data_IF_508011217743
#
_entry.id   IF_508011217743
#
_cell.length_a   1.000
_cell.length_b   1.000
_cell.length_c   1.000
_cell.angle_alpha   90.00
_cell.angle_beta   90.00
_cell.angle_gamma   90.00
#
_symmetry.space_group_name_H-M   'P 1'
#
loop_
_entity.id
_entity.type
_entity.pdbx_description
1 polymer ?
#
# COMPACT_ATOMS: atom_id res chain seq x y z
N UNK A 1 24.13 6.03 -7.32
CA UNK A 1 23.81 5.35 -6.18
C UNK A 1 22.03 5.82 -7.02
N UNK A 2 21.58 7.03 -6.78
CA UNK A 2 20.29 7.89 -6.68
C UNK A 2 19.44 8.04 -8.04
N UNK A 3 20.17 8.03 -8.99
CA UNK A 3 20.14 8.04 -10.45
C UNK A 3 19.58 6.54 -11.07
N UNK A 4 20.48 5.89 -10.37
CA UNK A 4 19.62 4.56 -10.65
C UNK A 4 18.66 3.87 -10.30
N UNK A 5 18.19 4.16 -9.16
CA UNK A 5 17.07 3.91 -8.31
C UNK A 5 15.47 4.89 -8.79
N UNK A 6 16.27 6.27 -9.32
CA UNK A 6 15.74 7.18 -10.45
C UNK A 6 15.13 6.11 -11.59
N UNK A 7 15.79 5.45 -12.31
CA UNK A 7 15.78 5.07 -13.82
C UNK A 7 14.66 3.39 -13.34
N UNK A 8 14.98 3.09 -11.95
CA UNK A 8 14.56 1.53 -11.81
C UNK A 8 12.91 1.74 -11.42
N UNK A 9 12.24 2.68 -10.79
CA UNK A 9 11.12 3.30 -10.71
C UNK A 9 10.36 3.76 -11.84
N UNK A 10 11.07 4.49 -12.67
CA UNK A 10 10.48 5.56 -13.24
C UNK A 10 9.83 6.70 -12.95
N UNK A 11 10.17 7.09 -11.94
CA UNK A 11 9.90 8.50 -11.37
C UNK A 11 10.17 9.44 -12.61
N UNK A 12 9.00 10.00 -12.86
CA UNK A 12 8.93 11.27 -13.75
C UNK A 12 9.82 11.97 -13.74
N UNK A 13 10.75 12.95 -14.23
CA UNK A 13 11.60 14.15 -14.34
C UNK A 13 10.84 15.13 -13.45
N UNK A 14 11.31 15.17 -12.26
CA UNK A 14 10.56 16.46 -11.59
C UNK A 14 11.15 18.08 -11.71
N UNK A 15 11.11 18.88 -11.43
CA UNK A 15 11.20 20.13 -11.27
C UNK A 15 12.75 20.09 -10.49
N UNK A 16 11.89 19.39 -9.06
CA UNK A 16 12.92 19.40 -7.83
C UNK A 16 13.71 18.20 -7.89
N UNK A 17 14.45 18.74 -7.06
CA UNK A 17 15.82 17.36 -6.99
C UNK A 17 15.16 16.19 -5.53
N UNK A 18 15.50 15.62 -5.41
CA UNK A 18 14.57 13.97 -4.57
C UNK A 18 15.26 15.11 -3.23
N UNK A 19 16.41 15.68 -3.42
CA UNK A 19 16.70 15.75 -1.75
C UNK A 19 16.03 17.07 -0.98
N UNK A 20 15.32 17.82 -2.21
CA UNK A 20 14.80 18.78 -1.64
C UNK A 20 13.03 18.20 -1.69
N UNK A 21 12.31 17.42 -2.28
CA UNK A 21 11.16 16.52 -2.00
C UNK A 21 11.17 16.48 -0.90
N UNK A 22 12.40 15.21 -0.20
CA UNK A 22 12.73 14.36 1.28
C UNK A 22 12.45 15.85 2.42
N UNK A 23 13.62 16.64 1.97
CA UNK A 23 13.77 17.92 2.76
C UNK A 23 11.92 18.79 3.39
N UNK A 24 11.32 18.86 2.24
CA UNK A 24 10.08 19.34 2.22
C UNK A 24 9.18 18.22 3.24
N UNK A 25 8.71 17.58 2.53
CA UNK A 25 8.08 16.08 3.03
C UNK A 25 8.33 16.06 4.72
N UNK A 26 9.91 15.97 4.56
CA UNK A 26 10.54 16.11 6.22
C UNK A 26 9.48 17.43 7.71
N UNK A 27 9.89 19.05 6.56
CA UNK A 27 9.56 19.61 7.48
C UNK A 27 7.58 19.84 7.78
N UNK A 28 7.01 19.51 6.55
CA UNK A 28 5.38 18.91 6.90
C UNK A 28 5.41 17.83 7.49
N UNK A 29 6.15 17.13 7.77
CA UNK A 29 6.02 16.16 9.19
C UNK A 29 6.53 16.74 10.23
N UNK A 30 6.71 17.45 10.63
CA UNK A 30 7.01 18.21 11.78
C UNK A 30 5.65 18.71 12.39
N UNK A 31 4.76 19.33 11.89
CA UNK A 31 3.52 19.66 12.47
C UNK A 31 2.70 17.89 12.85
N UNK A 32 3.06 17.08 12.18
CA UNK A 32 2.32 16.11 12.75
C UNK A 32 3.12 14.30 13.10
N UNK A 33 4.33 14.78 13.88
CA UNK A 33 4.91 13.93 14.38
C UNK A 33 4.12 13.07 15.60
N UNK A 34 3.56 13.19 16.15
CA UNK A 34 2.84 13.12 17.43
C UNK A 34 1.89 11.80 17.01
N UNK A 35 1.30 12.13 15.64
CA UNK A 35 0.18 11.36 15.41
C UNK A 35 1.23 10.26 14.65
N UNK A 36 2.07 10.23 13.76
CA UNK A 36 3.10 9.14 13.41
C UNK A 36 4.16 8.71 14.20
N UNK A 37 4.34 8.77 15.33
CA UNK A 37 5.20 8.04 16.78
C UNK A 37 3.62 7.27 17.08
N UNK A 38 2.96 7.80 17.39
CA UNK A 38 1.38 7.30 17.97
C UNK A 38 1.42 5.68 17.42
N UNK A 39 1.05 6.01 16.11
CA UNK A 39 0.73 4.86 14.70
C UNK A 39 1.85 4.28 15.07
N UNK A 40 3.14 4.58 14.82
CA UNK A 40 4.34 3.69 14.60
C UNK A 40 4.29 2.47 16.04
N UNK A 41 4.21 3.30 17.42
CA UNK A 41 4.37 2.59 18.51
C UNK A 41 2.78 1.39 18.77
N UNK A 42 1.85 1.91 18.51
CA UNK A 42 0.75 1.10 18.49
C UNK A 42 0.57 -0.08 17.00
N UNK A 43 1.39 0.17 16.29
CA UNK A 43 1.80 -0.68 15.24
C UNK A 43 2.89 -1.97 15.62
N UNK A 44 3.93 -1.09 16.21
CA UNK A 44 5.05 -1.95 16.67
C UNK A 44 4.40 -3.03 17.86
N UNK A 45 3.31 -2.89 18.90
CA UNK A 45 2.89 -3.13 20.29
C UNK A 45 2.09 -4.33 19.27
N UNK A 46 1.78 -4.05 18.42
CA UNK A 46 0.44 -5.26 17.56
C UNK A 46 1.62 -6.38 16.87
N UNK A 47 2.80 -5.82 16.54
CA UNK A 47 3.44 -6.84 15.92
C UNK A 47 3.77 -8.07 17.22
N UNK A 48 4.09 -7.33 18.11
CA UNK A 48 4.37 -7.95 19.45
C UNK A 48 3.56 -8.61 20.21
N UNK A 49 2.11 -8.48 20.28
CA UNK A 49 1.16 -9.33 20.41
C UNK A 49 0.89 -10.55 19.55
N UNK A 50 0.90 -10.27 18.51
CA UNK A 50 1.09 -10.91 16.99
C UNK A 50 2.29 -12.17 16.48
N UNK A 51 3.19 -11.51 17.71
CA UNK A 51 3.85 -12.87 17.40
C UNK A 51 3.82 -13.96 18.85
N UNK A 52 3.52 -12.85 19.98
CA UNK A 52 3.14 -13.41 21.13
C UNK A 52 1.70 -14.41 21.10
N UNK A 53 1.09 -14.10 20.27
CA UNK A 53 -0.52 -15.06 19.92
C UNK A 53 0.31 -16.10 19.38
N UNK A 54 1.11 -15.90 18.31
CA UNK A 54 1.85 -17.48 17.49
C UNK A 54 2.34 -18.26 18.66
N UNK A 55 3.06 -18.01 19.36
CA UNK A 55 3.83 -18.78 20.97
C UNK A 55 2.53 -19.05 22.02
N UNK A 56 1.69 -18.22 21.93
CA UNK A 56 0.50 -19.04 23.06
C UNK A 56 -0.06 -19.90 21.79
N UNK A 57 -0.77 -19.97 20.80
CA UNK A 57 -0.90 -20.93 19.79
C UNK A 57 -0.76 -21.99 19.93
N UNK A 58 1.10 -22.18 19.96
CA UNK A 58 1.71 -23.26 20.07
C UNK A 58 1.76 -23.61 21.54
N UNK A 59 2.14 -23.17 22.60
CA UNK A 59 1.82 -23.65 23.74
C UNK A 59 0.73 -24.31 24.44
N UNK A 60 -0.43 -23.45 24.34
CA UNK A 60 -1.84 -24.19 23.99
C UNK A 60 -1.83 -25.37 23.55
N UNK A 61 -1.30 -25.82 22.15
CA UNK A 61 -1.81 -26.93 21.41
C UNK A 61 -0.65 -28.48 21.92
N UNK A 62 0.71 -27.80 22.49
CA UNK A 62 1.56 -28.44 23.08
C UNK A 62 1.19 -28.68 24.31
N UNK A 63 0.27 -28.21 25.58
CA UNK A 63 0.00 -28.43 26.74
C UNK A 63 -1.30 -29.46 26.38
N UNK A 64 -2.27 -29.40 25.16
CA UNK A 64 -3.82 -30.36 25.17
C UNK A 64 -2.97 -31.23 24.52
N UNK A 65 -2.16 -31.72 23.95
CA UNK A 65 -1.25 -32.85 23.18
C UNK A 65 -0.07 -33.55 24.18
N UNK A 66 -0.35 -33.03 25.99
CA UNK A 66 -0.18 -33.62 26.59
C UNK A 66 2.03 -33.96 26.47
N UNK A 67 2.27 -32.55 25.45
CA UNK A 67 3.58 -32.70 25.11
C UNK A 67 4.52 -31.73 26.72
N UNK A 68 3.54 -30.91 26.69
CA UNK A 68 3.95 -29.56 27.95
C UNK A 68 2.84 -30.32 29.02
N UNK A 69 3.50 -29.84 30.76
CA UNK A 69 2.84 -30.47 31.61
C UNK A 69 2.19 -28.58 31.70
N UNK A 70 0.57 -28.26 31.88
CA UNK A 70 0.06 -27.49 32.23
C UNK A 70 -1.28 -27.36 32.09
N UNK A 71 -2.10 -26.42 32.66
CA UNK A 71 -3.88 -26.57 32.59
C UNK A 71 -3.68 -25.85 31.21
N UNK A 72 -4.61 -26.39 30.25
CA UNK A 72 -5.49 -25.85 28.92
C UNK A 72 -6.28 -24.36 29.59
N UNK A 73 -6.73 -24.65 30.75
CA UNK A 73 -7.35 -22.89 30.70
C UNK A 73 -6.29 -22.09 31.00
N UNK A 74 -5.55 -22.17 31.44
CA UNK A 74 -4.53 -20.99 31.41
C UNK A 74 -3.63 -20.93 29.98
N UNK A 75 -3.87 -21.73 28.98
CA UNK A 75 -3.09 -21.58 27.97
C UNK A 75 -3.86 -21.09 27.23
N UNK A 76 -5.31 -21.49 27.23
CA UNK A 76 -6.36 -20.43 26.53
C UNK A 76 -6.96 -19.17 27.21
N UNK A 77 -6.82 -18.70 28.54
CA UNK A 77 -6.91 -18.10 29.23
C UNK A 77 -6.23 -17.24 28.37
N UNK A 78 -4.57 -17.20 28.04
CA UNK A 78 -3.38 -16.38 28.15
C UNK A 78 -3.91 -16.23 26.42
N UNK A 79 -3.93 -16.75 25.46
CA UNK A 79 -4.32 -16.95 24.33
C UNK A 79 -5.27 -15.55 24.26
N UNK A 80 -6.87 -16.06 24.83
CA UNK A 80 -7.43 -14.99 25.27
C UNK A 80 -7.87 -13.27 25.50
N UNK A 81 -6.57 -13.22 26.33
CA UNK A 81 -6.19 -12.08 26.77
C UNK A 81 -5.10 -10.88 25.52
N UNK A 82 -4.66 -12.08 25.06
CA UNK A 82 -3.82 -11.65 23.66
C UNK A 82 -4.71 -10.99 22.49
N UNK A 83 -5.44 -11.78 22.47
CA UNK A 83 -6.78 -11.43 21.09
C UNK A 83 -7.48 -10.32 22.13
N UNK A 84 -7.54 -10.18 23.10
CA UNK A 84 -8.43 -8.88 23.74
C UNK A 84 -7.45 -7.61 23.50
N UNK A 85 -6.06 -7.68 23.70
CA UNK A 85 -5.16 -7.04 23.25
C UNK A 85 -5.12 -6.41 21.56
N UNK A 86 -4.78 -7.67 20.87
CA UNK A 86 -4.63 -7.46 19.52
C UNK A 86 -6.27 -6.34 19.41
N UNK A 87 -7.55 -6.78 19.38
CA UNK A 87 -8.94 -6.13 19.26
C UNK A 87 -8.89 -4.71 20.02
N UNK A 88 -8.20 -4.18 20.99
CA UNK A 88 -7.98 -3.41 21.79
C UNK A 88 -7.05 -1.86 21.02
N UNK A 89 -5.50 -2.82 20.23
CA UNK A 89 -5.11 -2.04 19.35
C UNK A 89 -5.00 -1.66 18.27
N UNK A 90 -5.98 -2.43 17.39
CA UNK A 90 -6.73 -2.51 16.26
C UNK A 90 -7.72 -1.21 16.36
N UNK A 91 -8.74 -0.96 17.47
CA UNK A 91 -9.88 -0.23 17.62
C UNK A 91 -8.67 1.05 18.13
N UNK A 92 -8.06 0.64 18.69
CA UNK A 92 -6.88 2.22 18.81
C UNK A 92 -6.43 2.96 17.68
N UNK A 93 -5.85 2.21 16.77
CA UNK A 93 -5.17 2.40 15.34
C UNK A 93 -5.99 3.09 14.37
N UNK A 94 -6.70 2.34 14.64
CA UNK A 94 -8.31 3.10 13.85
C UNK A 94 -8.89 4.36 14.14
N UNK A 95 -9.01 4.42 15.18
CA UNK A 95 -9.03 5.79 16.44
C UNK A 95 -8.14 7.02 15.64
N UNK A 96 -6.68 6.44 15.85
CA UNK A 96 -5.70 7.37 16.06
C UNK A 96 -5.96 7.73 14.60
N UNK A 97 -5.72 7.51 13.57
CA UNK A 97 -5.73 7.50 11.93
C UNK A 97 -6.56 7.98 11.52
N UNK A 98 -7.88 8.51 12.13
CA UNK A 98 -9.10 8.23 11.71
C UNK A 98 -9.08 9.93 12.04
N UNK A 99 -9.31 9.88 13.46
CA UNK A 99 -9.32 11.73 14.38
C UNK A 99 -8.15 12.48 13.61
N UNK A 100 -6.92 12.05 13.89
CA UNK A 100 -5.62 12.76 13.70
C UNK A 100 -5.14 12.61 12.20
N UNK A 101 -5.94 12.11 12.05
CA UNK A 101 -5.35 12.15 10.17
C UNK A 101 -6.20 13.24 9.61
N UNK A 102 -7.78 13.19 10.44
CA UNK A 102 -8.36 14.78 9.62
C UNK A 102 -7.99 15.80 10.05
N UNK A 103 -7.41 15.84 11.49
CA UNK A 103 -6.79 16.79 12.07
C UNK A 103 -5.53 17.96 11.52
N UNK A 104 -5.25 16.43 10.97
CA UNK A 104 -3.43 16.51 10.30
C UNK A 104 -3.84 17.48 8.68
N UNK A 105 -4.66 16.46 8.33
CA UNK A 105 -5.07 17.04 6.63
C UNK A 105 -5.59 18.66 6.97
N UNK A 106 -6.41 18.94 7.49
CA UNK A 106 -7.60 20.24 7.87
C UNK A 106 -6.66 21.11 8.31
N UNK A 107 -5.41 21.29 8.92
CA UNK A 107 -3.81 22.14 9.66
C UNK A 107 -3.05 22.29 8.21
N UNK A 108 -2.71 21.14 7.91
CA UNK A 108 -2.32 21.52 6.17
C UNK A 108 -2.82 22.04 4.78
N UNK A 109 -4.11 21.70 5.07
CA UNK A 109 -5.08 22.78 4.21
C UNK A 109 -4.87 24.23 4.54
N UNK A 110 -5.24 24.55 5.53
CA UNK A 110 -5.24 25.75 6.55
C UNK A 110 -4.01 26.48 6.18
N UNK A 111 -3.07 25.89 6.33
CA UNK A 111 -1.38 26.21 6.80
C UNK A 111 -1.40 26.74 4.54
N UNK A 112 -1.55 25.76 3.48
CA UNK A 112 -1.76 26.72 2.63
C UNK A 112 -2.81 27.21 1.33
N UNK A 113 -3.70 27.31 1.94
CA UNK A 113 -4.60 28.25 1.63
C UNK A 113 -4.14 29.45 2.82
N UNK A 114 -3.83 29.87 3.73
CA UNK A 114 -3.27 30.77 3.96
C UNK A 114 -1.92 31.54 3.56
N UNK A 115 -1.25 30.49 3.08
CA UNK A 115 0.38 30.63 2.21
C UNK A 115 -0.60 31.64 0.97
N UNK A 116 -1.15 30.97 0.00
CA UNK A 116 -2.12 31.07 -1.27
C UNK A 116 -2.57 32.41 -1.06
N UNK A 117 -3.21 32.84 0.03
CA UNK A 117 -3.84 34.32 0.33
C UNK A 117 -3.39 35.38 0.53
N UNK A 118 -1.76 35.02 0.94
CA UNK A 118 -0.32 36.00 1.36
C UNK A 118 0.31 36.01 0.04
N UNK A 119 0.30 35.17 -0.88
CA UNK A 119 1.22 35.37 -2.11
C UNK A 119 0.79 36.51 -3.06
N UNK A 120 1.86 37.36 -3.59
CA UNK A 120 1.66 38.63 -4.43
C UNK A 120 1.28 38.02 -5.22
N UNK A 121 0.06 39.00 -6.01
CA UNK A 121 -0.71 39.45 -6.65
C UNK A 121 -0.49 39.66 -8.18
N UNK A 122 0.36 39.02 -9.13
CA UNK A 122 0.38 39.80 -10.17
C UNK A 122 -0.45 39.93 -11.19
N UNK A 123 -1.72 40.33 -10.86
CA UNK A 123 -2.77 40.76 -12.09
C UNK A 123 -2.93 38.73 -13.18
N UNK A 124 -2.54 38.21 -13.34
CA UNK A 124 -2.94 36.72 -13.76
C UNK A 124 -2.60 35.43 -13.36
N UNK A 125 -3.68 35.04 -12.54
CA UNK A 125 -3.52 33.53 -12.01
C UNK A 125 -2.49 32.82 -12.60
N UNK A 126 -1.50 32.04 -12.34
CA UNK A 126 -0.63 31.32 -12.54
C UNK A 126 -1.56 29.94 -12.82
N UNK A 127 -2.76 29.45 -11.63
CA UNK A 127 -3.34 27.93 -11.15
C UNK A 127 -4.53 28.22 -11.98
N UNK A 128 -5.55 27.76 -12.50
CA UNK A 128 -6.98 27.59 -12.42
C UNK A 128 -7.20 27.62 -11.34
N UNK A 129 -8.59 27.76 -10.66
CA UNK A 129 -8.82 28.09 -9.44
C UNK A 129 -9.55 26.79 -9.36
N UNK A 130 -9.96 25.52 -10.21
CA UNK A 130 -9.96 24.06 -10.09
C UNK A 130 -8.66 23.13 -9.67
N UNK A 131 -7.65 23.55 -10.23
CA UNK A 131 -6.43 22.92 -9.86
C UNK A 131 -5.85 23.16 -8.42
N UNK A 132 -5.88 24.46 -8.14
CA UNK A 132 -5.99 24.85 -6.67
C UNK A 132 -6.48 23.97 -5.64
N UNK A 133 -7.95 23.62 -5.77
CA UNK A 133 -8.72 23.05 -5.47
C UNK A 133 -8.24 21.75 -5.51
N UNK A 134 -8.12 21.14 -6.38
CA UNK A 134 -7.83 20.09 -6.32
C UNK A 134 -6.33 19.59 -6.04
N UNK A 135 -5.32 20.43 -5.80
CA UNK A 135 -4.40 20.42 -5.08
C UNK A 135 -4.54 20.30 -3.31
N UNK A 136 -5.00 21.73 -2.95
CA UNK A 136 -5.69 21.87 -1.43
C UNK A 136 -6.28 20.25 -1.37
N UNK A 137 -7.02 19.59 -1.61
CA UNK A 137 -8.01 18.56 -1.44
C UNK A 137 -6.78 17.22 -1.42
N UNK A 138 -6.76 16.59 -2.64
CA UNK A 138 -6.42 15.52 -2.76
C UNK A 138 -4.65 15.27 -2.54
N UNK A 139 -3.72 16.33 -3.04
CA UNK A 139 -2.55 16.54 -2.92
C UNK A 139 -2.20 16.41 -0.70
N UNK A 140 -2.81 18.00 -0.83
CA UNK A 140 -2.71 17.17 0.87
C UNK A 140 -3.54 15.45 1.35
N UNK A 141 -4.25 15.70 1.09
CA UNK A 141 -4.58 14.34 1.63
C UNK A 141 -3.55 13.05 1.48
N UNK A 142 -2.81 12.95 -0.08
CA UNK A 142 -1.79 11.82 -0.11
C UNK A 142 -1.00 12.23 0.61
N UNK A 143 -0.04 13.63 0.77
CA UNK A 143 0.57 13.64 1.33
C UNK A 143 0.30 13.45 2.92
N UNK A 144 -0.75 13.62 3.63
CA UNK A 144 -0.78 13.33 4.91
C UNK A 144 -0.66 12.27 5.36
N UNK A 145 -1.79 11.25 4.23
CA UNK A 145 -1.98 9.56 4.68
C UNK A 145 -0.51 9.04 4.58
N UNK A 146 0.23 9.45 3.48
CA UNK A 146 1.79 8.97 3.51
C UNK A 146 2.25 8.94 4.86
N UNK A 147 2.29 10.33 5.14
CA UNK A 147 3.28 10.75 6.62
C UNK A 147 2.63 10.10 7.59
N UNK A 148 1.16 10.52 7.63
CA UNK A 148 0.94 9.61 9.11
C UNK A 148 0.06 8.59 8.89
N UNK A 149 0.27 7.52 8.04
CA UNK A 149 -0.26 6.02 7.75
C UNK A 149 0.29 5.44 6.94
N UNK A 150 1.49 5.46 5.85
CA UNK A 150 1.60 4.83 5.15
C UNK A 150 3.45 4.55 5.84
N UNK A 151 3.57 5.55 5.92
CA UNK A 151 5.33 5.37 6.89
C UNK A 151 4.80 4.38 8.02
N UNK A 152 4.21 5.02 9.43
CA UNK A 152 4.09 4.15 10.26
C UNK A 152 3.95 2.48 10.20
N UNK A 153 2.59 2.61 9.48
CA UNK A 153 2.23 1.04 8.51
C UNK A 153 3.35 0.15 7.77
N UNK A 154 4.18 0.60 7.31
CA UNK A 154 5.17 0.32 6.64
C UNK A 154 6.54 0.06 8.20
N UNK A 155 6.87 0.92 8.51
CA UNK A 155 7.38 0.36 10.20
C UNK A 155 7.08 -1.11 10.81
N UNK A 156 5.81 -1.26 10.79
CA UNK A 156 5.22 -1.86 11.99
C UNK A 156 5.16 -2.95 10.71
N UNK A 157 5.02 -3.17 9.23
CA UNK A 157 5.48 -4.49 8.49
C UNK A 157 6.45 -4.56 8.11
N UNK A 158 7.73 -3.53 8.29
CA UNK A 158 9.15 -3.98 8.45
C UNK A 158 9.51 -4.75 9.59
N UNK A 159 8.88 -4.49 10.60
CA UNK A 159 8.86 -4.91 11.92
C UNK A 159 8.47 -6.23 12.42
N UNK A 160 6.92 -6.41 11.41
CA UNK A 160 6.17 -8.16 11.60
C UNK A 160 7.62 -8.74 10.74
N UNK A 161 7.89 -8.52 9.78
CA UNK A 161 8.75 -9.63 8.31
C UNK A 161 10.37 -9.55 9.56
N UNK A 162 10.44 -9.06 10.01
CA UNK A 162 12.03 -9.10 10.82
C UNK A 162 11.33 -10.12 12.12
N UNK A 163 10.64 -9.22 12.99
CA UNK A 163 10.07 -10.39 14.06
C UNK A 163 9.81 -11.96 13.81
N UNK A 164 8.90 -12.00 13.05
CA UNK A 164 8.64 -13.00 12.07
C UNK A 164 9.63 -14.66 11.61
N UNK A 165 11.04 -13.66 10.97
CA UNK A 165 11.87 -13.95 10.74
C UNK A 165 12.85 -14.65 12.19
N UNK A 166 13.12 -13.66 12.75
CA UNK A 166 13.93 -13.92 13.59
C UNK A 166 13.32 -15.04 14.86
N UNK A 167 12.27 -14.96 14.99
CA UNK A 167 11.40 -16.24 15.63
C UNK A 167 11.54 -17.57 14.85
N UNK A 168 11.40 -17.55 13.55
CA UNK A 168 11.26 -18.66 12.61
C UNK A 168 12.99 -19.21 13.01
N UNK A 169 13.99 -18.18 13.14
CA UNK A 169 15.04 -18.79 12.83
C UNK A 169 15.36 -18.93 14.27
N UNK A 170 14.92 -18.81 15.34
CA UNK A 170 15.42 -19.48 16.59
C UNK A 170 14.81 -20.79 16.36
N UNK A 171 13.65 -21.09 15.97
CA UNK A 171 13.29 -22.42 15.87
C UNK A 171 13.84 -23.31 14.68
N UNK A 172 13.75 -23.08 13.28
CA UNK A 172 14.74 -23.57 12.46
C UNK A 172 15.74 -22.89 11.57
N UNK A 173 16.75 -22.29 11.80
CA UNK A 173 17.29 -21.66 10.64
C UNK A 173 17.50 -22.02 9.54
N UNK A 174 17.49 -23.01 9.13
CA UNK A 174 17.07 -23.53 7.53
C UNK A 174 16.36 -23.13 6.92
N UNK A 175 15.01 -23.26 7.62
CA UNK A 175 13.68 -23.09 6.88
C UNK A 175 14.25 -21.45 6.95
N UNK A 176 13.81 -20.78 7.73
CA UNK A 176 13.91 -19.40 8.10
C UNK A 176 14.42 -18.61 6.78
N UNK A 177 16.09 -19.04 6.32
CA UNK A 177 17.14 -18.52 5.34
C UNK A 177 16.30 -18.97 3.60
N UNK A 178 15.42 -20.24 3.79
CA UNK A 178 15.17 -21.27 2.76
C UNK A 178 13.67 -19.83 2.48
N UNK A 179 12.79 -19.78 3.09
CA UNK A 179 11.55 -19.04 3.16
C UNK A 179 12.44 -16.96 2.36
N UNK A 180 13.05 -16.62 3.08
CA UNK A 180 13.53 -15.63 2.87
C UNK A 180 14.12 -15.53 1.36
N UNK A 181 14.91 -16.50 1.11
CA UNK A 181 15.59 -16.57 -0.20
C UNK A 181 14.49 -16.65 -1.13
N UNK A 182 13.58 -17.10 -1.15
CA UNK A 182 12.46 -16.79 -2.62
C UNK A 182 12.09 -15.57 -2.36
N UNK A 183 11.72 -14.82 -2.02
CA UNK A 183 11.44 -13.40 -1.74
C UNK A 183 11.95 -12.63 -2.92
N UNK A 184 13.27 -12.68 -2.99
CA UNK A 184 13.91 -12.01 -4.04
C UNK A 184 13.63 -12.73 -5.92
N UNK A 185 13.31 -13.89 -5.56
CA UNK A 185 12.54 -14.37 -6.77
C UNK A 185 11.53 -13.66 -7.48
N UNK A 186 10.36 -13.84 -6.28
CA UNK A 186 9.14 -13.27 -6.53
C UNK A 186 9.20 -11.62 -6.75
N UNK A 187 9.90 -10.64 -6.68
CA UNK A 187 10.30 -9.60 -6.66
C UNK A 187 10.77 -9.51 -7.68
N UNK A 188 11.62 -9.95 -8.51
CA UNK A 188 12.18 -9.92 -10.06
C UNK A 188 10.84 -10.42 -10.72
N UNK A 189 10.00 -11.48 -10.29
CA UNK A 189 8.82 -11.70 -11.03
C UNK A 189 7.79 -10.81 -11.48
N UNK A 190 7.65 -9.75 -9.96
CA UNK A 190 6.15 -8.48 -9.78
C UNK A 190 6.94 -7.58 -11.08
N UNK A 191 8.15 -7.75 -10.80
CA UNK A 191 8.56 -6.42 -11.97
C UNK A 191 8.20 -6.55 -13.23
N UNK A 192 8.69 -7.47 -13.81
CA UNK A 192 8.05 -7.76 -15.12
C UNK A 192 6.56 -7.42 -15.15
N UNK A 193 5.50 -8.15 -14.55
CA UNK A 193 4.10 -7.85 -13.97
C UNK A 193 4.02 -6.19 -14.43
N UNK A 194 4.66 -5.72 -13.21
CA UNK A 194 4.73 -4.39 -13.25
C UNK A 194 4.45 -3.75 -14.55
N UNK A 195 5.05 -3.69 -14.91
CA UNK A 195 5.77 -3.17 -16.53
C UNK A 195 4.46 -3.59 -17.66
N UNK A 196 4.45 -4.70 -17.41
CA UNK A 196 3.42 -4.69 -18.56
C UNK A 196 2.04 -4.53 -18.21
N UNK A 197 1.47 -4.73 -17.29
CA UNK A 197 0.06 -4.18 -16.18
C UNK A 197 0.23 -2.55 -16.75
N UNK A 198 1.17 -1.52 -16.13
CA UNK A 198 1.15 -0.21 -16.43
C UNK A 198 0.80 -0.07 -18.24
N UNK A 199 1.85 -0.85 -18.99
CA UNK A 199 1.31 -0.56 -20.33
C UNK A 199 0.08 -1.09 -20.93
N UNK A 200 -0.57 -1.91 -20.25
CA UNK A 200 -2.10 -2.59 -20.70
C UNK A 200 -2.70 -1.75 -20.02
N UNK A 201 -2.68 -0.76 -18.60
CA UNK A 201 -3.41 0.01 -18.16
C UNK A 201 -3.80 1.24 -18.87
N UNK A 202 -2.55 1.77 -19.80
CA UNK A 202 -2.56 2.85 -20.42
C UNK A 202 -3.40 2.90 -21.71
N UNK A 203 -3.21 1.50 -22.07
CA UNK A 203 -4.40 1.21 -23.20
C UNK A 203 -5.77 1.21 -22.79
N UNK A 204 -5.91 0.63 -21.73
CA UNK A 204 -7.14 0.68 -21.30
C UNK A 204 -7.75 2.38 -20.78
N UNK A 205 -7.04 2.96 -20.70
CA UNK A 205 -7.14 4.50 -20.07
C UNK A 205 -7.62 5.38 -21.73
N UNK A 206 -6.50 5.16 -22.60
CA UNK A 206 -6.41 5.66 -23.61
C UNK A 206 -8.28 5.37 -24.65
N UNK A 207 -8.15 4.12 -24.18
CA UNK A 207 -9.32 3.86 -24.97
C UNK A 207 -10.57 4.20 -24.42
N UNK A 208 -10.74 4.03 -22.93
CA UNK A 208 -11.68 4.51 -22.71
C UNK A 208 -11.80 6.45 -22.06
N UNK A 209 -10.39 7.08 -22.61
CA UNK A 209 -10.73 8.62 -23.24
C UNK A 209 -11.69 8.74 -24.58
N UNK A 210 -11.43 8.33 -25.32
CA UNK A 210 -12.16 8.16 -26.52
C UNK A 210 -13.94 7.51 -26.51
N UNK A 211 -14.68 7.19 -25.56
CA UNK A 211 -15.71 7.08 -25.17
C UNK A 211 -15.63 7.94 -24.44
N UNK A 212 -15.49 8.85 -23.79
CA UNK A 212 -15.62 9.61 -23.28
C UNK A 212 -15.59 10.94 -23.66
N UNK A 213 -14.89 11.14 -24.84
CA UNK A 213 -14.58 11.97 -25.76
C UNK A 213 -15.70 11.98 -26.69
N UNK A 214 -16.73 10.94 -27.07
CA UNK A 214 -17.31 10.34 -27.89
C UNK A 214 -18.54 10.98 -27.48
N UNK A 215 -19.03 10.34 -26.06
CA UNK A 215 -20.12 10.80 -24.80
C UNK A 215 -20.18 12.12 -24.97
N UNK A 216 -18.92 12.91 -24.90
CA UNK A 216 -18.59 14.52 -24.45
C UNK A 216 -19.37 15.35 -25.75
N UNK A 217 -18.99 14.67 -27.04
CA UNK A 217 -19.20 15.12 -28.21
C UNK A 217 -20.35 15.06 -28.48
N UNK A 218 -21.20 14.07 -28.53
CA UNK A 218 -22.50 13.39 -28.42
C UNK A 218 -23.84 14.68 -27.51
N UNK A 219 -23.41 14.92 -26.06
CA UNK A 219 -23.86 15.61 -25.26
C UNK A 219 -23.88 16.94 -25.53
N UNK A 220 -22.48 17.50 -26.27
CA UNK A 220 -22.52 19.04 -26.41
C UNK A 220 -23.12 19.24 -27.88
N UNK A 221 -23.81 17.85 -28.95
CA UNK A 221 -24.28 18.40 -30.18
C UNK A 221 -25.27 17.80 -30.22
N UNK A 222 -26.08 17.50 -29.14
CA UNK A 222 -26.92 16.75 -28.93
C UNK A 222 -28.60 17.24 -30.15
N UNK A 223 -28.66 18.68 -30.19
CA UNK A 223 -29.00 19.54 -31.37
C UNK A 223 -29.00 19.10 -32.19
N UNK A 224 -27.97 19.21 -32.83
CA UNK A 224 -27.13 19.17 -34.12
C UNK A 224 -28.17 17.59 -34.51
N UNK A 225 -27.41 16.63 -33.91
CA UNK A 225 -27.83 15.42 -33.89
C UNK A 225 -29.37 14.66 -34.08
N UNK A 226 -29.97 15.26 -33.46
CA UNK A 226 -31.51 15.52 -32.81
C UNK A 226 -32.36 16.34 -34.34
N UNK A 227 -31.56 16.93 -34.61
CA UNK A 227 -31.60 17.65 -36.24
C UNK A 227 -31.58 17.23 -37.77
N UNK A 228 -30.13 16.09 -37.44
CA UNK A 228 -30.03 15.50 -38.39
C UNK A 228 -30.87 14.22 -38.47
N UNK A 229 -31.28 13.73 -37.62
CA UNK A 229 -31.76 12.20 -37.22
C UNK A 229 -30.85 10.92 -37.50
N UNK A 230 -29.86 11.75 -36.67
CA UNK A 230 -28.24 10.50 -36.45
C UNK A 230 -28.32 9.63 -35.87
N UNK A 231 -29.22 9.72 -34.31
CA UNK A 231 -28.97 9.27 -33.51
C UNK A 231 -28.74 7.57 -33.66
N UNK A 232 -28.51 7.11 -34.58
CA UNK A 232 -28.54 5.38 -34.55
C UNK A 232 -27.01 5.15 -34.77
N UNK A 233 -26.66 6.29 -36.01
CA UNK A 233 -25.04 5.88 -36.16
C UNK A 233 -24.07 6.75 -35.27
N UNK A 234 -24.63 7.70 -34.19
CA UNK A 234 -23.68 7.86 -32.95
C UNK A 234 -23.45 6.73 -31.99
N UNK A 235 -25.09 6.25 -32.30
CA UNK A 235 -24.86 5.09 -31.38
C UNK A 235 -24.20 3.58 -31.65
N UNK A 236 -24.10 3.62 -32.99
CA UNK A 236 -23.02 2.61 -33.22
C UNK A 236 -21.54 2.49 -33.09
N UNK A 237 -21.42 4.61 -33.63
CA UNK A 237 -20.03 4.55 -33.63
C UNK A 237 -19.21 4.69 -31.95
N UNK A 238 -20.43 5.14 -30.92
CA UNK A 238 -20.07 4.50 -29.62
C UNK A 238 -20.37 3.21 -29.25
N UNK A 239 -20.96 2.03 -29.91
CA UNK A 239 -20.51 0.39 -29.77
C UNK A 239 -19.32 0.57 -30.03
N UNK A 240 -19.05 0.47 -31.47
CA UNK A 240 -17.57 0.74 -31.76
C UNK A 240 -16.53 0.89 -30.73
N UNK A 241 -16.83 2.31 -30.28
CA UNK A 241 -15.32 2.41 -29.79
C UNK A 241 -15.78 1.80 -28.01
N UNK A 242 -16.68 1.45 -27.81
CA UNK A 242 -16.57 0.47 -26.44
C UNK A 242 -16.14 -0.77 -26.57
N UNK A 243 -16.58 -0.98 -27.57
CA UNK A 243 -15.89 -2.78 -27.97
C UNK A 243 -14.31 -2.87 -28.53
N UNK A 244 -13.83 -1.49 -29.01
CA UNK A 244 -12.56 -1.49 -28.46
C UNK A 244 -12.11 -1.25 -26.74
N UNK A 245 -12.29 -0.48 -26.34
CA UNK A 245 -12.38 -0.62 -25.02
C UNK A 245 -12.41 -1.85 -24.43
N UNK A 246 -13.78 -2.86 -24.29
CA UNK A 246 -13.40 -4.02 -24.05
C UNK A 246 -12.67 -4.82 -23.79
N UNK A 247 -12.37 -4.51 -25.61
CA UNK A 247 -11.27 -5.55 -26.16
C UNK A 247 -9.91 -5.51 -25.18
N UNK A 248 -10.13 -4.16 -25.14
CA UNK A 248 -8.29 -3.80 -24.17
C UNK A 248 -8.69 -4.46 -22.37
N UNK A 249 -9.61 -4.03 -22.08
CA UNK A 249 -9.89 -4.37 -20.71
C UNK A 249 -10.05 -5.91 -20.39
N UNK A 250 -10.79 -6.77 -21.38
CA UNK A 250 -10.15 -8.49 -21.69
C UNK A 250 -8.81 -8.55 -20.99
N UNK A 251 -7.92 -7.76 -21.99
CA UNK A 251 -6.64 -8.33 -22.62
C UNK A 251 -5.89 -7.79 -21.19
N UNK A 252 -6.48 -7.26 -20.73
CA UNK A 252 -5.58 -6.66 -19.46
C UNK A 252 -6.22 -7.35 -17.96
N UNK A 253 -7.31 -7.70 -18.26
CA UNK A 253 -7.92 -9.02 -17.23
C UNK A 253 -7.21 -10.27 -17.28
N UNK A 254 -7.41 -10.76 -18.98
CA UNK A 254 -6.75 -11.71 -18.72
C UNK A 254 -5.28 -12.06 -17.89
N UNK A 255 -4.08 -10.53 -18.51
CA UNK A 255 -2.89 -10.79 -18.08
C UNK A 255 -2.74 -10.44 -16.42
N UNK A 256 -3.94 -10.01 -15.70
CA UNK A 256 -3.98 -9.66 -14.84
C UNK A 256 -4.08 -10.89 -13.91
N UNK A 257 -5.30 -12.51 -14.12
CA UNK A 257 -5.59 -13.00 -13.41
C UNK A 257 -4.50 -13.93 -13.57
N UNK A 258 -3.94 -14.13 -14.80
CA UNK A 258 -2.99 -15.12 -15.33
C UNK A 258 -1.30 -14.99 -13.89
N UNK A 259 -1.24 -13.42 -14.16
CA UNK A 259 -0.46 -12.56 -13.25
C UNK A 259 -0.55 -12.99 -11.59
N UNK A 260 -1.54 -13.07 -11.03
CA UNK A 260 -1.81 -13.59 -9.99
C UNK A 260 -2.08 -14.43 -9.47
N UNK A 261 -2.59 -15.32 -10.72
CA UNK A 261 -2.27 -17.01 -10.03
C UNK A 261 -0.80 -17.31 -9.96
N UNK A 262 0.06 -17.05 -11.12
CA UNK A 262 1.51 -17.15 -11.18
C UNK A 262 2.26 -16.78 -9.55
N UNK A 263 1.67 -15.31 -9.25
CA UNK A 263 2.17 -15.07 -7.64
C UNK A 263 1.72 -15.84 -6.89
N UNK A 264 0.60 -15.97 -6.60
CA UNK A 264 -0.23 -17.18 -5.58
C UNK A 264 0.04 -17.93 -5.74
N UNK A 265 0.01 -18.88 -6.64
CA UNK A 265 0.87 -20.18 -6.62
C UNK A 265 2.41 -20.25 -5.66
N UNK A 266 3.32 -19.27 -6.38
CA UNK A 266 4.56 -19.33 -5.87
C UNK A 266 4.80 -18.91 -4.48
N UNK A 267 3.31 -18.25 -3.79
CA UNK A 267 3.50 -18.30 -2.39
C UNK A 267 3.20 -19.59 -1.57
N UNK A 268 1.88 -19.92 -2.30
CA UNK A 268 1.58 -21.28 -2.13
C UNK A 268 2.59 -22.11 -1.90
N UNK A 269 3.55 -22.96 -2.81
CA UNK A 269 4.49 -23.30 -2.95
C UNK A 269 5.49 -22.92 -2.02
N UNK A 270 5.77 -21.39 -1.36
CA UNK A 270 6.52 -21.68 -0.05
C UNK A 270 5.84 -22.03 1.51
N UNK A 271 4.72 -21.69 0.86
CA UNK A 271 4.17 -22.57 2.29
C UNK A 271 3.87 -24.11 2.01
N UNK A 272 3.89 -25.02 1.00
CA UNK A 272 3.78 -26.24 0.99
C UNK A 272 5.11 -26.79 1.33
N UNK A 273 6.20 -25.97 0.97
CA UNK A 273 7.79 -26.56 1.06
C UNK A 273 8.09 -25.99 2.74
N UNK A 274 7.33 -25.19 3.37
CA UNK A 274 7.25 -24.96 5.31
C UNK A 274 6.63 -26.17 5.60
N UNK A 275 6.01 -26.63 5.18
CA UNK A 275 4.76 -27.59 5.69
C UNK A 275 5.35 -28.68 5.40
N UNK A 276 6.28 -29.09 4.20
CA UNK A 276 6.66 -30.25 3.94
C UNK A 276 7.77 -30.61 4.85
N UNK A 277 8.89 -29.32 5.17
CA UNK A 277 9.69 -29.06 6.08
C UNK A 277 9.19 -29.98 7.83
N UNK A 278 8.86 -29.22 7.76
CA UNK A 278 7.42 -29.24 9.34
C UNK A 278 7.42 -31.00 9.32
N UNK A 279 6.50 -30.95 8.64
CA UNK A 279 5.68 -32.80 8.83
C UNK A 279 7.03 -33.80 8.91
N UNK A 280 8.03 -32.97 8.36
CA UNK A 280 9.15 -34.05 8.33
C UNK A 280 9.82 -34.01 9.41
N UNK A 281 9.88 -32.93 9.93
CA UNK A 281 10.79 -32.77 11.66
C UNK A 281 10.34 -33.63 12.32
N UNK A 282 8.62 -33.44 12.78
CA UNK A 282 7.56 -33.80 13.27
C UNK A 282 7.37 -35.47 13.17
N UNK A 283 7.77 -35.83 11.81
CA UNK A 283 7.98 -37.39 11.51
C UNK A 283 9.15 -37.95 12.21
N UNK A 284 10.29 -37.27 12.75
CA UNK A 284 11.33 -37.53 13.23
C UNK A 284 11.64 -37.33 14.70
N UNK A 285 9.94 -36.48 15.53
CA UNK A 285 10.54 -36.34 16.63
C UNK A 285 10.93 -34.79 17.20
N UNK A 286 11.49 -34.35 15.76
CA UNK A 286 12.34 -32.89 16.37
C UNK A 286 11.23 -31.77 16.99
N UNK A 287 10.35 -31.76 16.24
CA UNK A 287 9.20 -30.94 15.92
C UNK A 287 7.82 -31.39 16.75
N UNK A 288 7.13 -30.87 17.83
CA UNK A 288 5.75 -30.50 18.30
C UNK A 288 4.78 -30.21 17.40
N UNK A 289 3.85 -30.63 17.54
CA UNK A 289 2.11 -30.51 16.78
C UNK A 289 2.25 -28.71 16.88
N UNK A 290 2.06 -28.27 18.57
CA UNK A 290 2.30 -26.94 17.93
C UNK A 290 3.37 -26.44 17.55
N UNK A 291 4.37 -26.93 17.60
CA UNK A 291 5.98 -26.32 16.94
C UNK A 291 5.17 -26.16 15.37
N UNK A 292 5.06 -27.26 14.37
CA UNK A 292 4.50 -27.54 13.43
C UNK A 292 3.27 -25.88 12.68
N UNK A 293 2.73 -25.66 13.92
CA UNK A 293 1.18 -24.73 14.01
C UNK A 293 2.01 -23.46 13.83
N UNK A 294 3.18 -23.87 14.61
CA UNK A 294 3.80 -21.96 14.50
C UNK A 294 4.70 -21.96 13.30
N UNK A 295 5.29 -22.58 12.80
CA UNK A 295 6.00 -22.64 11.42
C UNK A 295 5.35 -22.23 10.32
N UNK A 296 4.24 -22.52 10.29
CA UNK A 296 3.44 -22.43 9.14
C UNK A 296 2.20 -20.94 9.14
N UNK A 297 2.22 -20.46 10.53
CA UNK A 297 1.85 -19.21 11.01
C UNK A 297 2.90 -18.00 10.91
N UNK A 298 4.45 -18.72 11.38
CA UNK A 298 5.64 -17.72 11.04
C UNK A 298 5.68 -17.67 9.52
N UNK A 299 6.23 -18.27 8.54
CA UNK A 299 6.30 -18.66 7.29
C UNK A 299 4.98 -17.24 6.28
N UNK A 300 3.62 -17.38 7.44
CA UNK A 300 2.47 -16.44 6.44
C UNK A 300 2.75 -14.89 6.98
N UNK A 301 3.43 -15.08 8.17
CA UNK A 301 3.74 -13.51 8.47
C UNK A 301 5.10 -12.68 8.13
N UNK A 302 5.89 -13.86 7.75
CA UNK A 302 6.81 -13.18 6.42
C UNK A 302 6.18 -13.35 5.34
N UNK A 303 5.73 -13.70 4.29
CA UNK A 303 5.68 -13.52 2.93
C UNK A 303 4.45 -13.14 2.79
N UNK A 304 3.85 -12.21 4.04
CA UNK A 304 2.45 -11.01 4.09
C UNK A 304 3.07 -10.08 3.72
N UNK A 305 4.10 -9.61 4.53
CA UNK A 305 4.83 -8.52 5.03
C UNK A 305 5.24 -8.09 3.43
N UNK A 306 6.42 -8.85 2.76
CA UNK A 306 6.88 -9.08 1.64
C UNK A 306 5.86 -8.51 0.26
N UNK A 307 4.23 -9.08 0.50
CA UNK A 307 4.16 -8.56 -0.55
C UNK A 307 3.23 -7.32 -0.33
N UNK A 308 3.14 -6.77 1.11
CA UNK A 308 2.35 -5.45 1.18
C UNK A 308 3.84 -4.31 1.04
N UNK A 309 5.38 -4.78 1.42
CA UNK A 309 6.37 -3.76 1.03
C UNK A 309 6.62 -3.42 -0.52
N UNK A 310 5.69 -4.50 -1.16
CA UNK A 310 5.86 -3.92 -3.12
C UNK A 310 4.93 -3.03 -3.03
N UNK A 311 4.10 -3.00 -2.69
CA UNK A 311 3.05 -1.67 -2.71
C UNK A 311 3.50 -0.31 -1.87
N UNK A 312 4.52 -0.29 -1.99
CA UNK A 312 5.34 1.48 -1.04
C UNK A 312 5.77 2.00 -2.38
N UNK A 313 6.37 1.02 -3.73
CA UNK A 313 6.70 1.73 -4.52
C UNK A 313 5.43 2.99 -5.62
N UNK A 314 4.58 1.78 -5.70
CA UNK A 314 3.56 3.38 -5.96
C UNK A 314 3.26 4.27 -5.01
N UNK A 315 2.63 4.14 -3.44
CA UNK A 315 2.80 5.22 -2.92
C UNK A 315 3.94 5.97 -2.79
N UNK A 316 4.97 5.73 -2.63
CA UNK A 316 6.31 6.81 -2.89
C UNK A 316 6.18 7.96 -4.27
N UNK A 317 6.07 6.92 -5.57
CA UNK A 317 5.59 7.86 -6.47
C UNK A 317 4.61 8.85 -6.82
N UNK A 318 3.70 8.30 -6.03
CA UNK A 318 2.25 9.03 -5.92
C UNK A 318 2.81 10.69 -5.04
N UNK A 319 3.31 10.26 -3.47
CA UNK A 319 3.85 11.34 -2.90
C UNK A 319 4.73 12.28 -3.10
N UNK A 320 5.54 12.05 -4.03
CA UNK A 320 6.54 12.84 -4.49
C UNK A 320 5.88 13.53 -5.90
N UNK A 321 4.88 13.13 -6.65
CA UNK A 321 3.95 14.29 -7.53
C UNK A 321 3.33 15.15 -6.44
N UNK A 322 2.66 14.56 -5.89
CA UNK A 322 1.53 15.31 -4.45
C UNK A 322 2.41 16.46 -3.81
N UNK A 323 3.44 16.00 -3.25
CA UNK A 323 4.40 17.02 -2.93
C UNK A 323 5.47 17.66 -3.51
N UNK A 324 5.33 17.71 -5.10
CA UNK A 324 6.01 18.85 -5.96
C UNK A 324 5.05 19.32 -6.75
N UNK A 325 4.01 19.21 -6.64
CA UNK A 325 2.94 19.98 -6.66
C UNK A 325 2.35 20.97 -5.96
N UNK A 326 2.30 20.73 -4.48
CA UNK A 326 1.94 21.69 -3.29
C UNK A 326 3.54 22.89 -2.93
N UNK A 327 4.89 21.85 -3.48
CA UNK A 327 6.04 22.98 -3.49
C UNK A 327 6.07 24.08 -4.29
N UNK A 328 5.04 23.74 -5.81
CA UNK A 328 5.13 24.78 -6.79
C UNK A 328 4.08 26.10 -6.61
N UNK A 329 3.66 25.59 -5.13
CA UNK A 329 2.39 26.65 -4.76
C UNK A 329 2.83 27.34 -3.52
N UNK A 330 3.81 26.93 -3.16
CA UNK A 330 4.27 27.63 -1.70
C UNK A 330 5.86 28.38 -2.80
N UNK A 331 6.59 27.97 -3.97
CA UNK A 331 7.08 29.02 -4.46
C UNK A 331 6.68 31.02 -4.91
N UNK A 332 5.37 31.03 -4.96
CA UNK A 332 4.66 32.42 -4.72
C UNK A 332 5.19 33.03 -3.69
N UNK A 333 5.62 34.69 -3.75
CA UNK A 333 6.54 35.26 -2.78
C UNK A 333 5.05 35.60 -2.21
N UNK A 334 5.43 35.55 -0.87
CA UNK A 334 4.60 36.81 -0.13
C UNK A 334 4.71 37.88 -0.31
N UNK A 335 3.31 38.59 -0.16
CA UNK A 335 3.32 40.26 -0.05
C UNK A 335 4.03 40.66 0.85
N UNK A 336 5.19 41.60 1.00
CA UNK A 336 5.51 42.35 1.94
C UNK A 336 4.75 43.33 2.85
N UNK A 337 4.59 42.82 4.45
CA UNK A 337 3.48 43.28 4.94
C UNK A 337 4.46 44.95 5.53
#
# INVERSE_FOLDING_TARGET
MISKIKRLFQIPETRYTTKEIFRWLWLAWRGNRTQAVLNAVIGILSVGVSLATVWAVQHAIDVASHVIEGSIYTAVGIMGVLILCDFALSVASVWVRNLLGVKAQNRMQQQMLDRILRSEWHGREKHHSGDVLNRLEFDVSNVVSFLTETIPSSISTLAMFLGAFFYLMSMDWRLAILIVAMIPIFVLVSKIYVRQMRRLTREVRNSDSKVQSVLQETIQHRMLIKTLESDEVIVDKLEDTQSELRRKVVRRTKFSVFSNLVLNFGFAFGYLVAFTWAAFRMSLGSLTFGGMTAFLQLVNKIQNPARQLTKLVPAFVSVFTAAERLMELEEDPLEEQ
#
